data_IF_373863325240
#
_entry.id   IF_373863325240
#
_cell.length_a   1.000
_cell.length_b   1.000
_cell.length_c   1.000
_cell.angle_alpha   90.00
_cell.angle_beta   90.00
_cell.angle_gamma   90.00
#
_symmetry.space_group_name_H-M   'P 1'
#
loop_
_entity.id
_entity.type
_entity.pdbx_description
1 polymer ?
#
# COMPACT_ATOMS: atom_id res chain seq x y z
N UNK A 1 -10.34 14.05 21.05
CA UNK A 1 -11.23 13.06 20.02
C UNK A 1 -10.72 12.66 18.57
N UNK A 2 -10.99 11.63 18.40
CA UNK A 2 -10.71 10.86 17.07
C UNK A 2 -12.05 11.06 15.82
N UNK A 3 -11.59 11.27 14.68
CA UNK A 3 -13.03 11.15 13.76
C UNK A 3 -13.57 9.79 13.44
N UNK A 4 -14.92 9.59 13.51
CA UNK A 4 -15.19 8.02 13.24
C UNK A 4 -15.32 7.95 11.55
N UNK A 5 -15.17 9.11 10.83
CA UNK A 5 -14.57 8.96 9.68
C UNK A 5 -13.20 9.61 8.99
N UNK A 6 -12.36 9.49 8.53
CA UNK A 6 -11.00 10.07 7.77
C UNK A 6 -11.29 10.33 6.19
N UNK A 7 -11.03 11.35 6.38
CA UNK A 7 -10.98 11.90 4.54
C UNK A 7 -10.16 11.47 3.44
N UNK A 8 -10.17 10.54 2.77
CA UNK A 8 -9.29 9.97 1.87
C UNK A 8 -9.51 11.09 0.54
N UNK A 9 -9.90 12.31 0.77
CA UNK A 9 -9.31 13.45 -0.65
C UNK A 9 -8.16 13.63 -1.02
N UNK A 10 -7.02 13.58 -0.46
CA UNK A 10 -5.33 13.37 -0.65
C UNK A 10 -4.76 11.92 -0.71
N UNK A 11 -6.01 10.61 -0.60
CA UNK A 11 -4.91 9.62 -0.21
C UNK A 11 -3.83 9.28 -1.56
N UNK A 12 -4.35 10.05 -2.65
CA UNK A 12 -3.75 9.85 -4.39
C UNK A 12 -2.15 10.52 -3.71
N UNK A 13 -2.10 11.37 -3.68
CA UNK A 13 -0.67 11.90 -3.48
C UNK A 13 0.30 11.13 -2.49
N UNK A 14 -0.17 10.26 -1.78
CA UNK A 14 1.04 9.57 -0.70
C UNK A 14 0.87 8.14 -1.00
N UNK A 15 -0.52 7.37 -1.53
CA UNK A 15 -0.62 6.22 -1.92
C UNK A 15 -1.08 6.46 -3.98
N UNK A 16 0.16 5.91 -4.20
CA UNK A 16 0.58 5.71 -5.72
C UNK A 16 -0.28 5.00 -6.69
N UNK A 17 -0.72 4.08 -5.63
CA UNK A 17 -0.93 3.00 -6.59
C UNK A 17 -2.37 2.74 -6.05
N UNK A 18 -3.55 2.45 -7.33
CA UNK A 18 -4.47 2.71 -7.40
C UNK A 18 -5.74 1.71 -6.93
N UNK A 19 -5.28 0.23 -7.23
CA UNK A 19 -5.63 -0.92 -6.41
C UNK A 19 -5.96 -1.01 -5.13
N UNK A 20 -4.72 -0.33 -4.29
CA UNK A 20 -5.18 0.18 -2.60
C UNK A 20 -5.54 1.05 -2.70
N UNK A 21 -6.24 2.24 -3.06
CA UNK A 21 -7.11 3.54 -3.18
C UNK A 21 -8.33 2.78 -3.15
N UNK A 22 -8.53 2.19 -3.87
CA UNK A 22 -10.26 1.27 -4.47
C UNK A 22 -10.53 0.58 -3.17
N UNK A 23 -9.35 -0.49 -2.83
CA UNK A 23 -9.89 -1.68 -1.72
C UNK A 23 -9.82 -0.05 -0.41
N UNK A 24 -9.21 0.64 0.08
CA UNK A 24 -9.49 1.26 1.34
C UNK A 24 -11.26 2.03 1.39
N UNK A 25 -11.52 2.55 0.13
CA UNK A 25 -12.50 3.16 -0.43
C UNK A 25 -13.86 1.94 -0.14
N UNK A 26 -13.68 0.54 -0.75
CA UNK A 26 -14.83 -0.23 -0.29
C UNK A 26 -14.57 -0.87 0.84
N UNK A 27 -13.61 -0.52 1.87
CA UNK A 27 -13.33 -1.00 3.25
C UNK A 27 -13.24 -2.63 3.65
N UNK A 28 -11.89 -3.11 2.50
CA UNK A 28 -11.41 -4.04 2.44
C UNK A 28 -10.71 -4.78 3.94
N UNK A 29 -10.34 -5.49 4.13
CA UNK A 29 -9.43 -6.09 5.37
C UNK A 29 -8.30 -5.50 4.76
N UNK A 30 -7.72 -5.47 6.21
CA UNK A 30 -6.09 -5.04 5.86
C UNK A 30 -5.29 -6.56 5.07
N UNK A 31 -5.63 -7.77 5.14
CA UNK A 31 -4.91 -8.91 4.63
C UNK A 31 -5.58 -8.46 2.91
N UNK A 32 -7.09 -8.36 2.65
CA UNK A 32 -6.99 -8.19 1.18
C UNK A 32 -6.17 -7.12 1.00
N UNK A 33 -6.12 -6.00 1.33
CA UNK A 33 -5.15 -5.04 0.98
C UNK A 33 -3.99 -5.23 0.59
N UNK A 34 -3.71 -6.08 1.63
CA UNK A 34 -2.06 -6.54 1.55
C UNK A 34 -1.84 -7.74 0.53
N UNK A 35 -2.56 -8.13 0.15
CA UNK A 35 -2.06 -9.61 -0.77
C UNK A 35 -2.55 -8.53 -2.19
N UNK A 36 -2.83 -7.51 -2.55
CA UNK A 36 -2.15 -6.49 -3.61
C UNK A 36 -1.42 -5.98 -4.38
N UNK A 37 -0.43 -5.46 -3.26
CA UNK A 37 0.49 -5.47 -3.36
C UNK A 37 1.94 -6.14 -2.99
N UNK A 38 1.44 -7.50 -2.67
CA UNK A 38 2.54 -8.28 -2.07
C UNK A 38 3.21 -9.06 -2.99
N UNK A 39 2.87 -9.56 -4.51
CA UNK A 39 3.69 -9.72 -5.51
C UNK A 39 4.71 -8.95 -6.52
N UNK A 40 4.54 -7.57 -6.04
CA UNK A 40 5.51 -6.28 -6.66
C UNK A 40 6.53 -5.79 -5.50
N UNK A 41 6.00 -5.92 -4.03
CA UNK A 41 7.05 -5.82 -2.89
C UNK A 41 8.08 -7.15 -3.27
N UNK A 42 7.67 -8.95 -3.09
CA UNK A 42 8.42 -9.51 -3.69
C UNK A 42 9.72 -9.18 -4.39
N UNK A 43 8.95 -8.49 -5.69
CA UNK A 43 10.04 -8.50 -6.96
C UNK A 43 10.60 -7.19 -6.68
N UNK A 44 10.37 -6.29 -5.98
CA UNK A 44 11.27 -5.03 -5.57
C UNK A 44 11.87 -5.11 -4.16
N UNK A 45 12.15 -6.62 -3.63
CA UNK A 45 12.41 -7.17 -2.63
C UNK A 45 13.85 -7.53 -3.57
N UNK A 46 13.23 -8.67 -4.41
CA UNK A 46 14.58 -9.27 -5.32
C UNK A 46 15.38 -8.04 -5.95
N UNK A 47 15.03 -6.95 -6.44
CA UNK A 47 15.95 -6.32 -7.24
C UNK A 47 16.49 -5.58 -6.34
N UNK A 48 16.17 -4.76 -5.31
CA UNK A 48 16.37 -4.45 -4.55
C UNK A 48 18.47 -4.97 -3.70
N UNK A 49 17.68 -5.93 -3.90
CA UNK A 49 19.26 -6.72 -3.05
C UNK A 49 20.73 -6.77 -3.45
N UNK A 50 20.37 -7.07 -5.27
CA UNK A 50 21.51 -5.92 -6.30
C UNK A 50 22.46 -4.79 -5.23
N UNK A 51 21.94 -4.16 -4.85
CA UNK A 51 22.32 -2.86 -4.23
C UNK A 51 22.48 -2.27 -2.74
N UNK A 52 22.34 -3.39 -1.99
CA UNK A 52 22.32 -3.27 -0.29
C UNK A 52 23.72 -3.07 0.03
N UNK A 53 24.12 -2.37 0.56
CA UNK A 53 25.00 -1.86 1.62
C UNK A 53 25.18 -2.64 2.55
N UNK A 54 24.27 -2.60 3.26
CA UNK A 54 24.48 -3.72 4.39
C UNK A 54 22.95 -4.25 4.74
N UNK A 55 23.88 -5.68 5.97
CA UNK A 55 22.78 -6.66 5.70
C UNK A 55 21.87 -6.12 6.56
#
# INVERSE_FOLDING_TARGET
DYPDAYSLKNLNTLLLHTPTMEAIRHGDSLSQIHSLWAPELKDFKKRRAAYLLYR
#
